data_IF_545024931641
#
_entry.id   IF_545024931641
#
_cell.length_a   1.000
_cell.length_b   1.000
_cell.length_c   1.000
_cell.angle_alpha   90.00
_cell.angle_beta   90.00
_cell.angle_gamma   90.00
#
_symmetry.space_group_name_H-M   'P 1'
#
loop_
_entity.id
_entity.type
_entity.pdbx_description
1 polymer ?
#
# COMPACT_ATOMS: atom_id res chain seq x y z
N UNK A 1 -3.98 -3.19 27.60
CA UNK A 1 -3.61 -3.97 26.40
C UNK A 1 -3.27 -5.71 26.74
N UNK A 2 -4.51 -6.19 25.76
CA UNK A 2 -4.49 -7.57 26.32
C UNK A 2 -3.60 -8.34 25.92
N UNK A 3 -2.23 -9.03 26.88
CA UNK A 3 -0.82 -9.23 26.68
C UNK A 3 -1.01 -10.38 25.72
N UNK A 4 -1.87 -11.27 25.17
CA UNK A 4 -2.26 -12.85 24.63
C UNK A 4 -2.50 -12.63 23.46
N UNK A 5 -2.38 -11.50 22.58
CA UNK A 5 -2.90 -11.12 20.87
C UNK A 5 -1.23 -11.96 19.93
N UNK A 6 -1.60 -12.83 19.27
CA UNK A 6 -0.70 -13.04 18.39
C UNK A 6 -0.96 -13.31 17.12
N UNK A 7 -0.95 -12.83 16.15
CA UNK A 7 -1.11 -12.98 14.88
C UNK A 7 -0.23 -14.45 14.21
N UNK A 8 -1.06 -15.70 14.03
CA UNK A 8 -0.01 -16.91 13.92
C UNK A 8 -1.12 -16.89 12.09
N UNK A 9 -0.31 -17.89 11.43
CA UNK A 9 -0.88 -17.88 10.08
C UNK A 9 -2.12 -19.13 10.09
N UNK A 10 -2.73 -19.22 9.36
CA UNK A 10 -4.18 -19.66 9.81
C UNK A 10 -4.13 -21.25 8.84
N UNK A 11 -3.12 -21.46 8.02
CA UNK A 11 -2.76 -22.71 7.54
C UNK A 11 -1.53 -22.48 6.60
N UNK A 12 -0.71 -23.68 7.06
CA UNK A 12 0.56 -24.16 6.35
C UNK A 12 0.59 -23.69 4.83
N UNK A 13 -0.58 -24.05 4.36
CA UNK A 13 -0.47 -24.02 2.87
C UNK A 13 -0.46 -22.24 2.12
N UNK A 14 -0.56 -21.44 2.96
CA UNK A 14 -0.60 -19.99 2.65
C UNK A 14 0.39 -19.35 3.13
N UNK A 15 1.37 -20.35 3.54
CA UNK A 15 3.00 -19.53 4.56
C UNK A 15 3.43 -19.43 2.90
N UNK A 16 3.68 -20.09 1.95
CA UNK A 16 4.72 -19.79 0.93
C UNK A 16 4.69 -18.58 0.04
N UNK A 17 3.20 -18.83 -0.16
CA UNK A 17 2.79 -17.80 -1.17
C UNK A 17 2.69 -16.41 -0.23
N UNK A 18 2.79 -16.48 1.01
CA UNK A 18 2.61 -15.00 1.78
C UNK A 18 4.35 -14.63 1.40
N UNK A 19 4.97 -15.32 1.90
CA UNK A 19 6.51 -14.82 1.85
C UNK A 19 6.53 -14.47 0.62
N UNK A 20 6.72 -15.09 -0.44
CA UNK A 20 6.62 -14.71 -1.59
C UNK A 20 6.50 -13.68 -2.16
N UNK A 21 5.27 -13.36 -2.03
CA UNK A 21 4.27 -12.06 -2.30
C UNK A 21 5.09 -11.18 -1.42
N UNK A 22 4.89 -11.37 -0.51
CA UNK A 22 5.75 -9.78 0.72
C UNK A 22 7.12 -9.49 0.20
N UNK A 23 7.89 -10.44 -0.08
CA UNK A 23 9.55 -10.42 -0.92
C UNK A 23 9.30 -9.68 -2.29
N UNK A 24 8.51 -9.99 -2.54
CA UNK A 24 8.38 -9.11 -4.49
C UNK A 24 8.13 -7.55 -4.22
N UNK A 25 6.68 -7.92 -3.16
CA UNK A 25 5.93 -6.30 -2.64
C UNK A 25 7.56 -5.30 -1.86
N UNK A 26 8.20 -6.45 -1.54
CA UNK A 26 9.24 -5.47 -0.56
C UNK A 26 10.82 -4.71 -1.48
N UNK A 27 11.20 -5.58 -2.50
CA UNK A 27 11.77 -5.44 -3.54
C UNK A 27 11.56 -4.05 -4.69
N UNK A 28 10.01 -4.30 -4.79
CA UNK A 28 9.42 -3.31 -5.43
C UNK A 28 9.55 -1.65 -5.15
N UNK A 29 9.12 -2.07 -3.26
CA UNK A 29 9.25 -0.64 -2.42
C UNK A 29 10.37 -0.13 -2.19
N UNK A 30 11.39 -0.98 -2.55
CA UNK A 30 12.98 -0.51 -2.71
C UNK A 30 13.27 -0.10 -3.81
N UNK A 31 12.77 -0.40 -4.88
CA UNK A 31 13.30 0.05 -6.28
C UNK A 31 12.70 1.53 -5.95
N UNK A 32 11.38 1.53 -6.32
CA UNK A 32 10.31 2.78 -6.38
C UNK A 32 11.14 3.57 -5.65
N UNK A 33 11.53 3.20 -4.32
CA UNK A 33 12.08 4.00 -2.96
C UNK A 33 13.04 5.15 -4.04
N UNK A 34 14.09 4.19 -4.29
CA UNK A 34 15.20 5.12 -5.18
C UNK A 34 14.55 5.62 -6.30
N UNK A 35 13.67 5.17 -7.40
CA UNK A 35 13.21 6.23 -8.43
C UNK A 35 12.64 7.49 -7.80
N UNK A 36 11.62 7.74 -6.58
CA UNK A 36 11.51 8.45 -5.71
C UNK A 36 12.45 9.60 -5.65
N UNK A 37 13.67 8.87 -5.09
CA UNK A 37 15.14 10.05 -4.74
C UNK A 37 15.67 10.34 -5.88
N UNK A 38 15.94 9.71 -7.55
CA UNK A 38 16.12 10.32 -8.46
C UNK A 38 15.47 11.29 -8.74
N UNK A 39 14.01 11.18 -9.41
CA UNK A 39 12.55 12.19 -9.46
C UNK A 39 13.00 13.65 -8.13
N UNK A 40 13.09 13.26 -7.04
CA UNK A 40 13.57 14.67 -6.21
C UNK A 40 14.21 15.31 -6.57
N UNK A 41 15.68 14.50 -6.63
CA UNK A 41 17.26 15.14 -7.17
C UNK A 41 16.63 16.00 -8.92
N UNK A 42 16.01 15.62 -10.01
CA UNK A 42 15.47 15.99 -10.48
C UNK A 42 14.67 16.89 -10.81
N UNK A 43 13.72 17.28 -10.02
CA UNK A 43 12.79 18.19 -9.77
C UNK A 43 13.91 19.58 -8.64
N UNK A 44 14.88 18.91 -8.16
CA UNK A 44 15.47 19.91 -7.64
C UNK A 44 16.69 20.79 -8.15
N UNK A 45 16.61 20.28 -9.22
CA UNK A 45 17.91 20.65 -10.24
C UNK A 45 17.15 21.43 -11.36
N UNK A 46 15.77 21.13 -11.85
CA UNK A 46 14.96 21.55 -12.84
C UNK A 46 13.96 22.13 -13.09
N UNK A 47 13.46 22.49 -12.06
CA UNK A 47 11.53 23.05 -12.04
C UNK A 47 11.36 23.66 -10.82
N UNK A 48 10.96 24.88 -11.31
CA UNK A 48 9.84 26.23 -10.71
C UNK A 48 8.76 25.50 -9.46
N UNK A 49 8.31 24.17 -9.34
CA UNK A 49 7.38 24.36 -8.87
C UNK A 49 7.74 23.83 -7.40
N UNK A 50 6.58 24.00 -6.07
CA UNK A 50 6.52 24.33 -5.02
C UNK A 50 7.39 23.09 -4.07
N UNK A 51 8.47 23.02 -3.51
CA UNK A 51 9.37 22.15 -3.30
C UNK A 51 8.28 21.08 -1.86
N UNK A 52 7.66 21.81 -1.32
CA UNK A 52 6.67 21.21 -0.51
C UNK A 52 5.88 20.47 -0.95
N UNK A 53 4.89 20.49 -2.63
CA UNK A 53 3.78 19.86 -3.22
C UNK A 53 4.69 18.22 -3.46
N UNK A 54 6.00 18.75 -4.37
CA UNK A 54 7.28 17.43 -4.70
C UNK A 54 7.29 16.68 -3.24
N UNK A 55 7.81 17.16 -2.20
CA UNK A 55 8.04 16.41 -1.22
C UNK A 55 6.27 15.55 -0.54
N UNK A 56 5.50 16.05 -0.67
CA UNK A 56 3.89 15.70 -0.35
C UNK A 56 3.78 14.07 -1.26
N UNK A 57 3.87 14.40 -2.88
CA UNK A 57 3.78 13.41 -3.22
C UNK A 57 4.69 12.19 -3.49
N UNK A 58 5.80 12.76 -3.11
CA UNK A 58 6.98 11.50 -3.06
C UNK A 58 6.67 10.93 -1.75
N UNK A 59 6.02 11.41 -0.58
CA UNK A 59 5.84 10.71 0.93
C UNK A 59 5.56 8.95 0.75
N UNK A 60 4.14 9.24 -0.39
CA UNK A 60 3.77 8.05 -0.62
C UNK A 60 4.82 6.67 -0.70
N UNK A 61 5.89 7.02 -1.15
CA UNK A 61 6.73 5.87 -1.48
C UNK A 61 7.35 5.09 -0.16
N UNK A 62 8.05 6.29 0.35
CA UNK A 62 8.66 5.78 1.74
C UNK A 62 7.38 4.72 2.56
N UNK A 63 6.43 5.43 3.03
CA UNK A 63 5.30 5.20 3.66
C UNK A 63 5.08 3.77 2.86
N UNK A 64 4.58 3.21 1.41
CA UNK A 64 4.29 2.35 1.00
C UNK A 64 5.77 1.41 1.19
N UNK A 65 7.06 1.60 1.12
CA UNK A 65 8.02 0.89 1.72
C UNK A 65 8.33 0.37 2.86
N UNK A 66 8.03 1.19 3.70
CA UNK A 66 7.76 0.28 4.97
C UNK A 66 6.82 -0.20 5.66
N UNK A 67 5.35 -0.33 4.92
CA UNK A 67 4.51 -0.66 4.83
C UNK A 67 4.98 -2.29 4.30
N UNK A 68 5.62 -2.81 3.02
CA UNK A 68 6.06 -3.50 2.54
C UNK A 68 7.50 -4.38 3.63
N UNK A 69 7.96 -3.63 4.14
CA UNK A 69 9.19 -4.22 5.02
C UNK A 69 8.28 -4.28 5.92
N UNK A 70 7.41 -4.09 6.91
CA UNK A 70 7.06 -4.34 8.22
C UNK A 70 6.28 -5.92 7.96
N UNK A 71 5.67 -5.98 6.81
CA UNK A 71 4.97 -7.09 6.53
C UNK A 71 6.02 -8.09 6.16
N UNK A 72 7.02 -7.69 5.37
CA UNK A 72 7.52 -8.96 5.11
C UNK A 72 8.88 -9.84 6.19
N UNK A 73 8.85 -8.58 7.04
CA UNK A 73 9.21 -9.00 8.66
C UNK A 73 8.30 -9.52 9.78
N UNK A 74 7.10 -9.33 9.41
CA UNK A 74 5.72 -9.24 9.87
C UNK A 74 5.80 -11.18 9.82
N UNK A 75 5.78 -11.38 8.38
CA UNK A 75 5.37 -13.02 8.09
C UNK A 75 6.58 -13.55 8.42
N UNK A 76 8.02 -12.92 7.95
CA UNK A 76 9.15 -13.70 8.48
C UNK A 76 9.18 -14.34 10.18
N UNK A 77 8.70 -13.22 11.06
CA UNK A 77 8.34 -13.63 12.01
C UNK A 77 7.52 -15.23 12.50
N UNK A 78 6.40 -14.91 11.75
CA UNK A 78 5.18 -15.95 11.72
C UNK A 78 5.83 -17.24 11.57
N UNK A 79 6.63 -17.30 10.13
CA UNK A 79 7.46 -18.40 9.86
C UNK A 79 8.20 -18.64 11.03
N UNK A 80 8.69 -18.32 11.87
CA UNK A 80 9.80 -18.29 13.07
C UNK A 80 9.02 -18.77 14.26
N UNK A 81 7.43 -18.82 14.36
CA UNK A 81 6.99 -19.00 15.42
C UNK A 81 6.87 -17.90 16.35
N UNK A 82 7.17 -16.52 16.00
CA UNK A 82 7.42 -15.46 16.64
C UNK A 82 6.24 -14.39 16.51
N UNK A 83 5.84 -13.80 17.31
CA UNK A 83 4.51 -12.75 17.19
C UNK A 83 5.13 -12.05 16.38
N UNK A 84 3.98 -11.85 15.51
CA UNK A 84 4.13 -10.40 14.39
C UNK A 84 3.37 -9.11 14.36
N UNK A 85 2.75 -9.24 15.90
CA UNK A 85 1.34 -8.24 16.01
C UNK A 85 1.88 -6.72 15.92
N UNK A 86 2.79 -6.53 15.67
CA UNK A 86 3.40 -4.78 15.93
C UNK A 86 3.60 -4.33 14.66
N UNK A 87 4.68 -5.53 14.15
CA UNK A 87 5.07 -5.61 12.79
C UNK A 87 3.44 -5.26 11.62
N UNK A 88 2.51 -5.99 11.79
CA UNK A 88 1.67 -5.92 10.72
C UNK A 88 0.47 -5.41 10.67
N UNK A 89 0.27 -4.70 12.04
CA UNK A 89 -0.45 -3.30 12.36
C UNK A 89 0.16 -2.03 12.38
N UNK A 90 2.06 -2.26 12.23
CA UNK A 90 2.48 -1.45 11.80
C UNK A 90 2.59 -0.58 10.21
N UNK A 91 2.87 -2.13 9.42
CA UNK A 91 2.92 -1.95 7.87
C UNK A 91 0.90 -1.37 7.40
N UNK A 92 0.19 -1.86 8.26
CA UNK A 92 -1.70 -1.28 8.10
C UNK A 92 -1.27 -0.02 8.41
N UNK A 93 -0.39 0.56 9.42
CA UNK A 93 -0.74 1.98 9.84
C UNK A 93 0.04 3.06 8.69
N UNK A 94 0.89 2.61 8.35
CA UNK A 94 2.39 3.47 7.38
C UNK A 94 1.15 3.21 5.90
N UNK A 95 0.39 1.96 5.40
CA UNK A 95 -0.71 2.15 4.34
C UNK A 95 -1.64 3.28 4.35
N UNK A 96 -2.14 3.56 5.61
CA UNK A 96 -3.25 4.40 6.32
C UNK A 96 -2.36 5.98 5.37
N UNK A 97 -0.90 6.08 5.80
CA UNK A 97 -0.28 7.53 5.80
C UNK A 97 -0.45 7.42 4.25
N UNK A 98 -0.10 6.35 3.37
CA UNK A 98 -0.13 6.74 2.11
C UNK A 98 -1.73 6.74 1.38
N UNK A 99 -2.70 6.37 2.17
CA UNK A 99 -3.47 6.39 1.54
C UNK A 99 -4.42 8.03 1.36
N UNK A 100 -4.11 8.74 3.01
CA UNK A 100 -4.12 9.38 3.33
C UNK A 100 -2.79 10.87 2.51
N UNK A 101 -2.23 10.60 1.69
CA UNK A 101 -0.84 10.98 1.35
C UNK A 101 -1.71 11.52 -0.69
N UNK A 102 -2.72 10.11 -0.97
CA UNK A 102 -3.15 10.18 -2.11
C UNK A 102 -4.24 10.94 -1.86
N UNK A 103 -4.87 10.73 -1.17
CA UNK A 103 -6.09 11.55 -0.93
C UNK A 103 -5.76 13.07 -0.89
N UNK A 104 -5.29 13.95 -0.64
CA UNK A 104 -4.64 15.15 -0.55
C UNK A 104 -4.13 15.30 -1.83
N UNK A 105 -3.37 14.76 -2.36
CA UNK A 105 -2.71 14.59 -3.67
C UNK A 105 -3.49 15.09 -4.82
N UNK A 106 -4.32 14.36 -4.72
CA UNK A 106 -5.61 13.94 -6.56
C UNK A 106 -5.86 15.45 -6.03
N UNK A 107 -6.78 16.52 -5.49
CA UNK A 107 -7.22 17.89 -5.68
C UNK A 107 -6.36 18.91 -6.16
N UNK A 108 -5.16 18.51 -5.84
CA UNK A 108 -4.02 19.41 -6.12
C UNK A 108 -3.28 19.21 -7.50
N UNK A 109 -3.50 18.12 -8.22
CA UNK A 109 -3.46 17.61 -9.20
C UNK A 109 -3.69 17.19 -10.49
N UNK A 110 -5.38 17.25 -10.09
CA UNK A 110 -6.22 17.15 -10.88
C UNK A 110 -7.54 18.44 -11.41
N UNK A 111 -7.25 19.24 -10.13
CA UNK A 111 -7.67 20.59 -10.10
C UNK A 111 -7.56 21.46 -11.67
N UNK A 112 -6.31 20.94 -12.31
CA UNK A 112 -5.81 21.99 -13.62
C UNK A 112 -6.42 21.35 -14.68
N UNK A 113 -6.67 20.12 -14.71
CA UNK A 113 -6.80 19.64 -15.77
C UNK A 113 -8.32 18.65 -16.45
N UNK A 114 -9.33 19.07 -17.29
CA UNK A 114 -9.99 18.45 -17.84
C UNK A 114 -10.89 17.29 -17.30
N UNK A 115 -10.42 16.83 -15.92
CA UNK A 115 -10.97 15.84 -15.33
C UNK A 115 -11.96 15.79 -14.26
N UNK A 116 -12.77 15.30 -13.96
CA UNK A 116 -13.17 15.23 -12.55
C UNK A 116 -13.17 14.95 -11.72
N UNK A 117 -12.29 16.21 -10.59
CA UNK A 117 -11.16 15.01 -9.39
C UNK A 117 -12.43 14.67 -8.26
N UNK A 118 -13.35 14.77 -8.53
CA UNK A 118 -14.48 14.60 -7.37
C UNK A 118 -14.19 12.80 -7.15
N UNK A 119 -14.40 12.56 -8.73
CA UNK A 119 -14.20 10.70 -9.07
C UNK A 119 -13.10 10.33 -8.06
N UNK A 120 -11.98 10.34 -8.60
CA UNK A 120 -10.59 10.24 -8.13
C UNK A 120 -10.33 10.22 -6.29
N UNK A 121 -11.23 11.22 -6.04
CA UNK A 121 -11.21 11.84 -4.77
C UNK A 121 -12.05 10.83 -3.80
N UNK A 122 -13.17 10.51 -4.46
CA UNK A 122 -14.17 9.45 -3.76
C UNK A 122 -13.20 7.76 -3.95
N UNK A 123 -12.91 7.60 -4.64
CA UNK A 123 -11.70 6.11 -4.87
C UNK A 123 -11.16 6.19 -3.65
N UNK A 124 -9.81 7.52 -3.73
CA UNK A 124 -9.02 7.63 -2.72
C UNK A 124 -9.27 7.58 -1.33
N UNK A 125 -10.94 8.13 -1.13
CA UNK A 125 -11.55 8.34 0.13
C UNK A 125 -12.10 6.02 0.44
N UNK A 126 -12.15 5.61 -0.54
CA UNK A 126 -13.03 4.33 -0.86
C UNK A 126 -11.29 3.43 -0.13
N UNK A 127 -10.28 3.80 -0.53
CA UNK A 127 -9.06 3.17 -0.40
C UNK A 127 -8.77 3.48 1.24
N UNK A 128 -9.09 4.86 1.58
CA UNK A 128 -8.86 5.10 3.12
C UNK A 128 -9.45 4.29 3.93
N UNK A 129 -10.79 4.14 3.83
CA UNK A 129 -11.61 3.63 4.61
C UNK A 129 -11.81 1.71 4.79
N UNK A 130 -11.58 1.25 3.22
CA UNK A 130 -10.43 -0.07 3.66
C UNK A 130 -9.88 -0.21 4.57
N UNK A 131 -8.63 0.56 4.43
CA UNK A 131 -7.35 0.45 5.43
C UNK A 131 -7.54 0.31 6.63
N UNK A 132 -8.46 1.60 6.97
CA UNK A 132 -9.20 1.38 8.90
C UNK A 132 -10.01 0.00 8.82
N UNK A 133 -10.79 -0.23 8.25
CA UNK A 133 -11.40 -1.30 8.16
C UNK A 133 -10.02 -2.23 8.47
N UNK A 134 -9.29 -2.45 7.60
CA UNK A 134 -8.13 -3.87 7.65
C UNK A 134 -7.32 -3.30 9.24
N UNK A 135 -7.05 -2.01 9.49
CA UNK A 135 -6.13 -1.59 10.83
C UNK A 135 -6.99 -2.47 12.06
N UNK A 136 -8.12 -1.75 11.82
CA UNK A 136 -9.00 -1.93 12.95
C UNK A 136 -9.43 -3.47 13.06
N UNK A 137 -9.24 -4.64 12.21
CA UNK A 137 -9.18 -5.76 11.95
C UNK A 137 -8.17 -6.72 12.73
N UNK A 138 -6.67 -6.63 12.59
CA UNK A 138 -5.72 -6.51 13.21
C UNK A 138 -5.71 -5.94 14.45
N UNK A 139 -6.39 -5.10 14.99
CA UNK A 139 -5.86 -4.89 16.45
C UNK A 139 -7.39 -5.21 17.28
N UNK A 140 -8.23 -6.42 16.76
CA UNK A 140 -9.53 -7.22 16.65
C UNK A 140 -10.25 -6.66 17.33
N UNK A 141 -10.93 -5.39 16.76
CA UNK A 141 -11.75 -4.69 16.58
C UNK A 141 -12.89 -4.76 15.64
N UNK A 142 -12.74 -5.27 14.62
CA UNK A 142 -12.99 -5.69 13.26
C UNK A 142 -13.94 -7.31 13.07
N UNK A 143 -14.64 -7.14 11.90
CA UNK A 143 -15.07 -8.83 11.72
C UNK A 143 -14.31 -9.22 9.90
N UNK A 144 -14.19 -10.31 10.26
CA UNK A 144 -13.62 -10.79 8.77
C UNK A 144 -14.14 -10.85 7.95
N UNK A 145 -15.28 -10.84 7.94
CA UNK A 145 -16.06 -10.65 6.65
C UNK A 145 -16.15 -9.31 5.99
N UNK A 146 -16.36 -8.41 6.58
CA UNK A 146 -15.77 -6.87 6.00
C UNK A 146 -14.79 -6.67 5.86
N UNK A 147 -13.38 -6.55 6.51
CA UNK A 147 -12.20 -6.85 6.16
C UNK A 147 -12.19 -7.77 4.16
N UNK A 148 -12.64 -8.70 4.58
CA UNK A 148 -12.71 -9.40 3.10
C UNK A 148 -13.35 -8.28 2.27
N UNK A 149 -14.49 -8.06 2.45
CA UNK A 149 -14.77 -7.33 1.40
C UNK A 149 -14.21 -6.27 0.97
N UNK A 150 -13.52 -5.46 2.25
CA UNK A 150 -12.99 -4.37 2.27
C UNK A 150 -11.45 -4.36 1.30
N UNK A 151 -10.90 -5.78 1.43
CA UNK A 151 -9.76 -6.32 0.79
C UNK A 151 -10.35 -6.39 -0.64
N UNK A 152 -11.13 -6.94 -1.47
CA UNK A 152 -11.55 -6.86 -2.55
C UNK A 152 -12.05 -5.45 -3.32
N UNK A 153 -12.22 -5.03 -2.61
CA UNK A 153 -12.55 -3.06 -2.74
C UNK A 153 -11.08 -2.50 -3.02
N UNK A 154 -10.25 -2.88 -2.16
CA UNK A 154 -9.28 -1.96 -2.28
C UNK A 154 -8.79 -2.40 -3.72
N UNK A 155 -8.29 -3.91 -3.59
CA UNK A 155 -7.60 -4.49 -5.19
C UNK A 155 -7.84 -3.74 -6.30
N UNK A 156 -9.99 -3.74 -5.93
CA UNK A 156 -10.29 -3.25 -7.54
C UNK A 156 -10.08 -1.97 -7.36
N UNK A 157 -9.58 -0.67 -6.30
CA UNK A 157 -9.11 0.50 -6.30
C UNK A 157 -7.88 0.87 -7.13
N UNK A 158 -7.11 0.05 -6.05
CA UNK A 158 -6.00 0.22 -6.85
C UNK A 158 -5.54 -0.08 -8.29
N UNK A 159 -6.01 -1.26 -8.07
CA UNK A 159 -6.11 -1.82 -9.79
C UNK A 159 -6.52 -1.08 -11.05
N UNK A 160 -8.03 -0.35 -10.55
CA UNK A 160 -8.45 0.91 -11.43
C UNK A 160 -6.93 2.18 -11.97
N UNK A 161 -6.48 2.58 -10.46
CA UNK A 161 -5.38 3.20 -10.33
C UNK A 161 -4.24 2.58 -11.67
N UNK A 162 -3.92 1.28 -11.61
CA UNK A 162 -2.92 0.87 -11.93
C UNK A 162 -3.15 1.04 -13.66
N UNK A 163 -4.69 0.42 -13.99
CA UNK A 163 -5.40 0.66 -15.41
C UNK A 163 -5.21 1.71 -16.36
N UNK A 164 -5.35 2.48 -15.48
CA UNK A 164 -5.48 4.28 -15.86
C UNK A 164 -4.47 4.72 -16.30
N UNK A 165 -2.83 4.36 -15.23
CA UNK A 165 -1.84 4.45 -15.26
C UNK A 165 -1.19 3.45 -16.71
N UNK A 166 -1.51 2.91 -16.92
CA UNK A 166 -1.06 2.05 -18.24
C UNK A 166 -1.72 2.31 -19.39
N UNK A 167 -3.14 2.92 -19.56
CA UNK A 167 -3.88 3.87 -20.09
C UNK A 167 -3.33 4.75 -20.61
N UNK A 168 -2.33 5.71 -19.78
CA UNK A 168 -1.96 6.72 -19.99
C UNK A 168 -0.81 6.86 -20.56
N UNK A 169 0.09 5.82 -20.65
CA UNK A 169 1.21 5.43 -20.74
C UNK A 169 1.45 4.83 -22.42
N UNK A 170 0.28 4.19 -22.52
CA UNK A 170 -0.51 3.78 -23.96
C UNK A 170 -0.69 5.16 -24.69
N UNK A 171 -1.40 5.62 -24.61
CA UNK A 171 -2.23 6.77 -25.13
C UNK A 171 -1.13 7.99 -25.47
N UNK A 172 -0.30 8.09 -24.34
CA UNK A 172 1.08 9.20 -24.66
C UNK A 172 2.53 8.52 -26.18
N UNK A 173 2.35 8.50 -26.91
CA UNK A 173 3.14 8.49 -27.94
C UNK A 173 4.68 8.76 -27.34
N UNK A 174 5.17 8.71 -25.94
CA UNK A 174 6.24 9.27 -25.22
C UNK A 174 6.95 8.22 -24.76
N UNK A 175 8.20 9.16 -25.78
CA UNK A 175 9.32 8.36 -24.99
C UNK A 175 9.10 8.26 -23.32
N UNK A 176 9.78 6.89 -22.79
CA UNK A 176 9.35 7.09 -21.44
C UNK A 176 10.52 7.54 -20.20
N UNK A 177 9.48 8.87 -19.96
CA UNK A 177 10.48 9.66 -19.26
C UNK A 177 10.69 8.94 -17.47
N UNK A 178 11.03 9.89 -16.65
CA UNK A 178 11.72 9.28 -15.61
C UNK A 178 9.90 8.89 -14.35
N UNK A 179 9.13 10.62 -14.87
CA UNK A 179 7.99 10.34 -14.24
C UNK A 179 6.98 9.48 -14.71
N UNK A 180 6.70 9.16 -15.65
CA UNK A 180 5.98 8.47 -16.19
C UNK A 180 6.19 6.78 -15.77
N UNK A 181 6.98 6.52 -15.70
CA UNK A 181 7.81 5.16 -15.15
C UNK A 181 7.92 4.92 -13.87
N UNK A 182 8.36 6.69 -12.77
CA UNK A 182 7.68 5.86 -11.61
C UNK A 182 6.56 5.98 -11.14
N UNK A 183 5.35 6.81 -11.51
CA UNK A 183 4.24 6.85 -11.49
C UNK A 183 3.37 5.68 -11.96
N UNK A 184 3.54 4.65 -13.41
CA UNK A 184 3.18 3.33 -13.21
C UNK A 184 4.01 2.06 -11.78
N UNK A 185 5.18 2.30 -11.98
CA UNK A 185 6.17 1.53 -10.50
C UNK A 185 4.85 1.96 -9.56
N UNK A 186 4.97 3.06 -9.03
CA UNK A 186 4.04 3.19 -7.82
C UNK A 186 2.91 2.44 -7.87
N UNK A 187 1.75 2.81 -8.63
CA UNK A 187 0.95 2.05 -8.64
C UNK A 187 0.91 0.63 -9.22
N UNK A 188 1.82 -0.11 -9.44
CA UNK A 188 1.64 -1.44 -9.44
C UNK A 188 1.96 -2.11 -7.96
N UNK A 189 2.94 -0.97 -7.23
CA UNK A 189 3.08 -1.29 -5.72
C UNK A 189 2.13 -1.01 -5.26
N UNK A 190 1.10 -0.42 -5.24
CA UNK A 190 0.24 -0.41 -4.52
C UNK A 190 -1.18 -1.21 -4.57
N UNK A 191 -1.34 -2.04 -5.75
CA UNK A 191 -1.66 -2.57 -6.07
C UNK A 191 -1.30 -4.30 -5.49
N UNK A 192 -0.27 -4.36 -5.47
CA UNK A 192 0.62 -5.35 -4.86
C UNK A 192 0.27 -5.23 -3.20
N UNK A 193 0.60 -4.24 -2.31
CA UNK A 193 0.08 -4.07 -1.19
C UNK A 193 -1.65 -4.36 -0.91
N UNK A 194 -2.48 -3.85 -1.94
CA UNK A 194 -3.56 -4.46 -1.46
C UNK A 194 -4.12 -5.98 -2.05
N UNK A 195 -3.52 -6.76 -2.70
CA UNK A 195 -3.59 -8.08 -2.50
C UNK A 195 -2.82 -8.82 -2.10
N UNK A 196 -1.72 -8.23 -1.32
CA UNK A 196 -0.77 -9.14 -0.07
C UNK A 196 -2.00 -8.76 1.30
N UNK A 197 -2.67 -7.61 1.11
CA UNK A 197 -3.59 -7.18 2.50
C UNK A 197 -4.83 -8.20 2.56
N UNK A 198 -5.50 -8.41 1.31
CA UNK A 198 -6.61 -8.97 1.23
C UNK A 198 -5.82 -10.66 1.36
N UNK A 199 -4.43 -11.23 0.50
CA UNK A 199 -4.20 -12.54 1.13
C UNK A 199 -4.17 -13.04 2.44
N UNK A 200 -3.43 -11.67 3.26
CA UNK A 200 -3.31 -11.89 4.98
C UNK A 200 -4.92 -12.01 5.24
N UNK A 201 -5.62 -11.52 5.05
CA UNK A 201 -7.56 -12.26 5.34
C UNK A 201 -7.18 -13.88 5.36
N UNK A 202 -6.83 -14.44 4.97
CA UNK A 202 -7.10 -15.71 4.26
C UNK A 202 -6.01 -16.60 5.10
N UNK A 203 -4.62 -16.20 5.16
CA UNK A 203 -3.37 -16.34 5.58
C UNK A 203 -3.58 -16.49 6.95
N UNK A 204 -3.79 -15.41 7.72
CA UNK A 204 -3.02 -14.72 9.02
C UNK A 204 -4.50 -14.97 10.08
N UNK A 205 -4.55 -15.70 11.28
CA UNK A 205 -5.34 -15.92 12.16
C UNK A 205 -5.20 -14.47 13.26
N UNK A 206 -5.67 -13.46 13.59
CA UNK A 206 -5.55 -12.33 14.51
C UNK A 206 -5.95 -12.83 16.23
N UNK A 207 -6.98 -14.17 16.17
CA UNK A 207 -7.55 -14.72 17.71
C UNK A 207 -6.67 -15.15 18.01
N UNK A 208 -5.15 -16.42 18.21
CA UNK A 208 -4.80 -17.24 18.80
C UNK A 208 -4.33 -17.16 19.83
N UNK A 209 -4.88 -16.88 21.18
CA UNK A 209 -4.39 -16.71 22.70
C UNK A 209 -3.83 -17.89 22.49
N UNK A 210 -2.04 -17.68 23.14
CA UNK A 210 -1.25 -18.80 23.53
C UNK A 210 -1.64 -18.71 25.12
N UNK A 211 -1.89 -20.15 24.90
CA UNK A 211 -3.09 -20.57 26.47
C UNK A 211 -1.38 -20.74 27.86
N UNK A 212 -1.61 -19.46 28.52
CA UNK A 212 -0.94 -19.63 29.27
C UNK A 212 -0.72 -20.99 30.55
#
# INVERSE_FOLDING_TARGET
MNENHTITLQDKKWGMPVRVLTLITFFLGAFTLVQAILLLSEYYSNYDVSMPVVILFLLITPFAFVAALMFAFGVHKIAQGNGADKNIILGFAMMLLLAVDNLIYIPIHYRGDNGDPLSFMILGAIELICLIIFFLYYQNWGNKALTFCAGVLLVLSFGFEMVEAIRLLCASDITLTLDTFYNLMKKVLNTLLAVQALLFVFALNPSVRVKD
#
